data_IF_884731604946
#
_entry.id   IF_884731604946
#
_cell.length_a   1.000
_cell.length_b   1.000
_cell.length_c   1.000
_cell.angle_alpha   90.00
_cell.angle_beta   90.00
_cell.angle_gamma   90.00
#
_symmetry.space_group_name_H-M   'P 1'
#
loop_
_entity.id
_entity.type
_entity.pdbx_description
1 polymer ?
#
# COMPACT_ATOMS: atom_id res chain seq x y z
N UNK A 1 -18.61 19.69 17.63
CA UNK A 1 -17.29 20.11 17.63
C UNK A 1 -15.61 19.10 16.82
N UNK A 2 -15.30 19.07 15.98
CA UNK A 2 -14.27 18.49 15.46
C UNK A 2 -13.36 17.75 16.96
N UNK A 3 -13.38 16.35 16.18
CA UNK A 3 -12.48 15.79 17.34
C UNK A 3 -11.04 16.18 16.75
N UNK A 4 -10.23 16.80 18.12
CA UNK A 4 -9.00 17.33 18.07
C UNK A 4 -7.69 16.12 18.81
N UNK A 5 -6.69 15.50 18.14
CA UNK A 5 -5.78 14.66 18.55
C UNK A 5 -4.57 15.58 19.05
N UNK A 6 -3.94 14.37 20.13
CA UNK A 6 -2.61 15.58 20.80
C UNK A 6 -2.64 17.20 20.80
N UNK A 7 -3.86 18.13 21.01
CA UNK A 7 -4.06 19.09 20.90
C UNK A 7 -3.43 20.61 20.01
N UNK A 8 -3.51 19.66 18.92
CA UNK A 8 -2.87 19.52 17.29
C UNK A 8 -3.18 19.65 16.18
N UNK A 9 -4.21 18.59 16.59
CA UNK A 9 -4.67 17.54 14.90
C UNK A 9 -6.03 17.98 15.03
N UNK A 10 -6.63 18.55 14.09
CA UNK A 10 -7.88 19.01 13.86
C UNK A 10 -8.48 17.58 12.69
N UNK A 11 -9.28 16.78 13.40
CA UNK A 11 -9.82 15.83 12.21
C UNK A 11 -11.07 16.84 11.56
N UNK A 12 -10.92 16.42 10.22
CA UNK A 12 -11.93 16.96 8.97
C UNK A 12 -13.29 15.75 8.94
N UNK A 13 -12.33 14.54 7.66
CA UNK A 13 -13.08 13.64 7.32
C UNK A 13 -12.26 12.74 7.39
N UNK A 14 -13.22 11.68 7.35
CA UNK A 14 -12.24 9.96 7.08
C UNK A 14 -11.85 9.72 5.49
N UNK A 15 -11.08 9.89 4.89
CA UNK A 15 -10.33 9.65 3.65
C UNK A 15 -10.29 8.04 3.78
N UNK A 16 -10.16 7.08 4.69
CA UNK A 16 -10.24 5.74 4.57
C UNK A 16 -9.83 4.95 5.29
N UNK A 17 -10.72 3.44 5.07
CA UNK A 17 -11.01 2.92 6.42
C UNK A 17 -10.21 1.18 6.11
N UNK A 18 -9.27 1.03 6.76
CA UNK A 18 -8.48 0.00 6.71
C UNK A 18 -9.23 -1.06 7.93
N UNK A 19 -8.44 -2.16 7.79
CA UNK A 19 -8.58 -3.39 9.02
C UNK A 19 -8.11 -3.28 10.42
N UNK A 20 -6.67 -2.33 10.53
CA UNK A 20 -6.09 -2.46 11.72
C UNK A 20 -6.67 -0.27 12.14
N UNK A 21 -6.31 0.22 10.72
CA UNK A 21 -6.24 1.61 11.25
C UNK A 21 -7.74 2.44 10.42
N UNK A 22 -8.03 3.75 11.29
CA UNK A 22 -8.51 4.38 9.84
C UNK A 22 -7.52 6.10 9.94
N UNK A 23 -7.86 6.41 8.43
CA UNK A 23 -7.20 7.47 7.50
C UNK A 23 -7.71 8.62 7.34
N UNK A 24 -7.49 9.83 8.42
CA UNK A 24 -8.16 10.69 8.53
C UNK A 24 -7.56 12.02 7.71
N UNK A 25 -8.33 13.03 6.93
CA UNK A 25 -8.11 14.27 6.27
C UNK A 25 -8.41 15.01 7.86
N UNK A 26 -7.12 16.33 7.99
CA UNK A 26 -6.71 16.67 8.82
C UNK A 26 -6.34 18.28 8.96
N UNK A 27 -6.30 19.20 9.87
CA UNK A 27 -5.58 20.27 9.59
C UNK A 27 -4.65 19.87 11.18
N UNK A 28 -3.44 20.39 10.74
CA UNK A 28 -2.33 20.25 11.70
C UNK A 28 -2.11 22.39 12.36
N UNK A 29 -3.10 22.62 12.97
CA UNK A 29 -3.28 23.85 13.69
C UNK A 29 -2.18 24.79 13.92
N UNK A 30 -0.73 23.83 14.95
CA UNK A 30 0.39 24.71 14.37
C UNK A 30 0.98 25.11 13.71
N UNK A 31 1.18 24.64 12.43
CA UNK A 31 1.80 24.60 11.21
C UNK A 31 0.66 25.02 10.25
N UNK A 32 -0.41 25.20 10.22
CA UNK A 32 -1.80 25.64 9.43
C UNK A 32 -1.68 24.90 8.08
N UNK A 33 -1.16 23.80 7.96
CA UNK A 33 -1.58 23.16 6.78
C UNK A 33 -2.48 21.55 7.15
N UNK A 34 -2.66 21.20 5.72
CA UNK A 34 -3.59 20.07 5.44
C UNK A 34 -2.69 18.54 6.27
N UNK A 35 -3.10 17.66 6.29
CA UNK A 35 -1.89 16.67 6.78
C UNK A 35 -3.12 15.24 6.39
N UNK A 36 -2.87 14.41 6.28
CA UNK A 36 -3.46 12.75 6.91
C UNK A 36 -3.02 12.24 7.76
N UNK A 37 -4.20 11.61 8.87
CA UNK A 37 -3.60 11.11 10.26
C UNK A 37 -4.44 9.68 10.03
N UNK A 38 -3.43 9.01 10.33
CA UNK A 38 -3.92 7.44 10.60
C UNK A 38 -3.91 7.11 12.29
N UNK A 39 -5.43 6.60 12.23
CA UNK A 39 -5.26 6.45 13.73
C UNK A 39 -5.58 4.59 13.94
N UNK A 40 -4.44 4.39 14.69
CA UNK A 40 -5.03 3.07 15.29
C UNK A 40 -6.57 2.48 15.71
N UNK A 41 -7.47 1.82 15.34
CA UNK A 41 -8.53 1.68 15.84
C UNK A 41 -8.89 1.10 17.57
N UNK A 42 -9.03 1.77 17.91
CA UNK A 42 -9.97 0.94 19.58
C UNK A 42 -10.11 -0.26 20.08
N UNK A 43 -10.56 -0.61 19.49
CA UNK A 43 -10.51 -2.37 19.36
C UNK A 43 -9.13 -2.97 19.39
N UNK A 44 -8.05 -2.83 18.67
CA UNK A 44 -7.02 -2.57 18.57
C UNK A 44 -5.87 -2.73 19.53
N UNK A 45 -6.17 -1.25 19.67
CA UNK A 45 -5.70 -0.12 20.11
C UNK A 45 -5.14 -1.23 21.89
N UNK A 46 -5.43 -2.27 22.77
CA UNK A 46 -5.26 -2.84 24.05
C UNK A 46 -4.56 -3.84 23.41
N UNK A 47 -3.84 -4.90 21.89
CA UNK A 47 -3.15 -5.82 22.19
C UNK A 47 -1.83 -5.13 21.92
N UNK A 48 -1.16 -5.48 22.08
CA UNK A 48 0.44 -5.29 21.97
C UNK A 48 0.99 -5.60 21.14
N UNK A 49 0.39 -6.20 20.09
CA UNK A 49 0.64 -7.30 18.89
C UNK A 49 0.44 -6.08 17.86
N UNK A 50 -0.80 -5.64 17.57
CA UNK A 50 -1.56 -4.75 17.09
C UNK A 50 -0.44 -2.86 16.96
N UNK A 51 -0.23 -2.76 18.68
CA UNK A 51 0.38 -1.34 18.80
C UNK A 51 1.90 -1.67 18.31
N UNK A 52 2.78 -2.81 18.20
CA UNK A 52 4.15 -2.60 17.97
C UNK A 52 4.00 -2.61 16.69
N UNK A 53 3.15 -3.31 15.56
CA UNK A 53 3.14 -3.24 14.64
C UNK A 53 2.98 -1.80 14.08
N UNK A 54 2.13 -1.17 14.02
CA UNK A 54 1.73 0.43 14.05
C UNK A 54 2.80 1.13 14.29
N UNK A 55 3.40 0.82 15.43
CA UNK A 55 5.05 1.63 15.48
C UNK A 55 5.99 1.67 14.52
N UNK A 56 6.41 -0.29 14.00
CA UNK A 56 7.20 -0.43 13.23
C UNK A 56 6.90 0.17 12.08
N UNK A 57 5.98 -0.06 11.84
CA UNK A 57 4.93 0.90 10.59
C UNK A 57 5.50 2.33 10.11
N UNK A 58 5.07 2.77 11.15
CA UNK A 58 6.03 4.38 11.36
C UNK A 58 7.35 4.83 11.16
N UNK A 59 7.85 4.11 11.85
CA UNK A 59 9.54 4.13 12.41
C UNK A 59 10.30 3.82 10.89
N UNK A 60 9.47 2.81 10.12
CA UNK A 60 10.59 2.06 8.62
C UNK A 60 10.02 3.57 8.24
N UNK A 61 8.68 4.26 7.91
CA UNK A 61 8.31 4.72 6.85
C UNK A 61 9.15 6.43 6.90
N UNK A 62 8.76 6.70 8.62
CA UNK A 62 9.82 7.91 8.93
C UNK A 62 11.31 8.17 8.75
N UNK A 63 11.89 6.75 8.20
CA UNK A 63 13.30 6.74 7.88
C UNK A 63 13.70 7.22 6.30
N UNK A 64 12.69 7.26 5.90
CA UNK A 64 12.33 7.38 4.28
C UNK A 64 11.51 8.56 3.67
N UNK A 65 12.80 9.34 3.58
CA UNK A 65 12.31 10.48 2.19
C UNK A 65 12.71 10.61 0.68
N UNK A 66 11.67 11.26 0.25
CA UNK A 66 11.59 10.56 -1.49
C UNK A 66 10.64 11.40 -1.87
N UNK A 67 10.48 12.20 -2.59
CA UNK A 67 9.25 12.61 -3.95
C UNK A 67 8.32 11.47 -4.21
N UNK A 68 8.61 10.19 -4.19
CA UNK A 68 7.65 8.84 -4.44
C UNK A 68 7.27 8.00 -3.53
N UNK A 69 7.38 8.39 -2.21
CA UNK A 69 7.25 7.85 -1.12
C UNK A 69 6.04 9.42 -0.30
N UNK A 70 5.30 8.54 0.39
CA UNK A 70 4.47 9.52 1.57
C UNK A 70 5.16 9.64 2.51
N UNK A 71 5.85 11.04 2.91
CA UNK A 71 6.12 11.40 4.15
C UNK A 71 5.62 11.33 5.31
N UNK A 72 6.25 10.81 6.33
CA UNK A 72 6.00 10.67 7.75
C UNK A 72 6.15 11.89 8.69
N UNK A 73 5.35 12.92 9.38
CA UNK A 73 5.67 14.13 10.00
C UNK A 73 5.81 14.05 11.37
N UNK A 74 4.79 12.76 11.71
CA UNK A 74 5.23 12.53 13.04
C UNK A 74 4.69 11.69 13.80
N UNK A 75 4.82 10.81 14.96
CA UNK A 75 4.13 9.58 15.55
C UNK A 75 3.76 9.87 16.99
N UNK A 76 2.55 9.37 17.44
CA UNK A 76 2.37 9.69 19.10
C UNK A 76 1.38 8.72 19.30
N UNK A 77 0.74 9.49 20.41
CA UNK A 77 -0.27 8.57 21.32
C UNK A 77 -1.32 9.53 21.93
N UNK A 78 -2.42 9.62 22.37
CA UNK A 78 -3.13 10.38 22.62
C UNK A 78 -4.44 9.91 23.37
N UNK A 79 -4.62 9.94 24.54
CA UNK A 79 -5.69 8.93 25.30
C UNK A 79 -5.96 7.61 24.96
N UNK A 80 -4.79 6.58 24.92
CA UNK A 80 -4.65 5.63 24.33
C UNK A 80 -4.94 5.13 23.08
N UNK A 81 -5.08 6.40 22.43
CA UNK A 81 -4.87 6.32 20.88
C UNK A 81 -3.52 6.72 20.33
N UNK A 82 -2.92 5.88 19.42
CA UNK A 82 -1.94 5.85 18.47
C UNK A 82 -2.37 6.18 17.85
N UNK A 83 -1.47 7.25 16.64
CA UNK A 83 -1.45 7.94 15.50
C UNK A 83 -0.17 8.25 14.52
N UNK A 84 -0.37 8.12 13.99
CA UNK A 84 1.09 8.48 12.65
C UNK A 84 0.13 9.81 11.67
N UNK A 85 0.98 10.81 11.78
CA UNK A 85 0.63 12.02 11.13
C UNK A 85 1.62 12.02 9.60
N UNK A 86 0.98 12.23 8.36
CA UNK A 86 1.40 11.88 7.21
C UNK A 86 1.46 12.95 6.68
N UNK A 87 1.93 13.63 5.17
CA UNK A 87 1.79 13.66 4.39
C UNK A 87 -0.06 13.67 3.47
N UNK A 88 -1.05 14.65 3.47
CA UNK A 88 -2.30 14.31 2.28
C UNK A 88 -1.33 14.32 1.43
N UNK A 89 -1.80 13.47 0.32
CA UNK A 89 -1.56 13.38 -0.62
C UNK A 89 -3.22 13.99 -2.00
N UNK A 90 -3.03 15.06 -2.44
CA UNK A 90 -4.80 15.00 -3.06
C UNK A 90 -4.51 13.84 -4.15
N UNK A 91 -5.63 13.18 -4.61
CA UNK A 91 -5.66 12.18 -5.22
C UNK A 91 -6.63 10.91 -5.05
N UNK A 92 -6.34 10.06 -5.97
CA UNK A 92 -6.62 8.51 -5.51
C UNK A 92 -5.54 7.78 -5.44
N UNK A 93 -6.40 6.08 -5.09
CA UNK A 93 -4.96 5.36 -5.08
C UNK A 93 -5.32 4.67 -6.71
N UNK A 94 -4.18 4.01 -6.93
CA UNK A 94 -3.76 3.13 -8.16
C UNK A 94 -4.72 1.98 -8.22
N UNK A 95 -5.59 1.61 -7.22
CA UNK A 95 -6.26 0.50 -7.42
C UNK A 95 -8.19 1.57 -7.93
N UNK A 96 -8.46 2.32 -7.28
CA UNK A 96 -9.53 3.52 -7.71
C UNK A 96 -9.22 4.29 -9.25
N UNK A 97 -8.02 4.42 -9.28
CA UNK A 97 -8.01 4.98 -10.70
C UNK A 97 -7.89 3.82 -12.02
N UNK A 98 -7.65 2.42 -11.70
CA UNK A 98 -7.79 1.16 -12.26
C UNK A 98 -9.33 0.33 -12.91
N UNK A 99 -9.49 0.54 -11.17
CA UNK A 99 -11.60 0.73 -11.06
C UNK A 99 -12.06 1.45 -11.94
N UNK A 100 -11.82 2.36 -12.15
CA UNK A 100 -12.54 3.66 -13.09
C UNK A 100 -12.47 3.38 -14.20
N UNK A 101 -11.26 3.04 -14.64
CA UNK A 101 -10.98 3.68 -15.85
C UNK A 101 -10.54 2.27 -16.69
N UNK A 102 -10.33 0.81 -16.13
CA UNK A 102 -9.79 -0.19 -16.66
C UNK A 102 -8.25 -0.04 -16.67
N UNK A 103 -7.91 -1.02 -18.32
CA UNK A 103 -6.65 -0.60 -18.42
C UNK A 103 -6.02 1.15 -18.62
N UNK A 104 -4.76 0.92 -18.08
CA UNK A 104 -4.25 2.23 -18.54
C UNK A 104 -3.74 2.47 -20.10
N UNK A 105 -3.32 3.52 -20.74
CA UNK A 105 -2.42 3.69 -21.89
C UNK A 105 -1.06 2.69 -21.22
N UNK A 106 -0.24 2.32 -22.13
CA UNK A 106 1.35 1.87 -22.20
C UNK A 106 2.07 2.66 -21.66
N UNK A 107 2.05 4.17 -22.23
CA UNK A 107 3.15 5.00 -21.69
C UNK A 107 2.65 5.70 -20.10
N UNK A 108 1.52 5.80 -19.89
CA UNK A 108 0.81 6.27 -18.57
C UNK A 108 1.45 5.39 -17.43
N UNK A 109 1.22 4.14 -17.76
CA UNK A 109 1.71 2.92 -17.05
C UNK A 109 3.18 2.96 -16.59
N UNK A 110 3.69 3.10 -17.88
CA UNK A 110 5.14 2.88 -17.77
C UNK A 110 5.84 4.60 -16.59
N UNK A 111 5.06 5.69 -17.11
CA UNK A 111 5.43 6.84 -16.11
C UNK A 111 5.20 6.70 -14.82
N UNK A 112 4.11 5.96 -14.45
CA UNK A 112 3.36 5.61 -13.16
C UNK A 112 4.47 4.79 -12.38
N UNK A 113 4.88 3.68 -13.45
CA UNK A 113 5.84 2.41 -12.49
C UNK A 113 7.42 2.63 -12.33
N UNK A 114 7.58 3.85 -13.35
CA UNK A 114 9.15 4.43 -13.20
C UNK A 114 9.32 5.46 -12.05
N UNK A 115 8.07 6.19 -11.52
CA UNK A 115 7.44 6.89 -10.16
C UNK A 115 7.60 6.09 -8.96
N UNK A 116 6.88 4.58 -8.91
CA UNK A 116 6.96 3.69 -7.89
C UNK A 116 8.26 3.00 -8.09
N UNK A 117 9.14 2.48 -8.78
CA UNK A 117 10.23 1.93 -8.92
C UNK A 117 11.24 2.46 -8.52
N UNK A 118 11.30 3.94 -8.41
CA UNK A 118 12.27 5.36 -7.85
C UNK A 118 12.12 5.07 -6.15
N UNK A 119 10.77 5.41 -5.88
CA UNK A 119 10.59 5.22 -4.35
C UNK A 119 10.75 3.80 -3.65
N UNK A 120 10.52 2.26 -3.93
CA UNK A 120 11.31 1.49 -3.73
C UNK A 120 12.86 1.35 -3.51
N UNK A 121 12.82 1.66 -5.18
CA UNK A 121 14.78 1.73 -4.95
C UNK A 121 15.43 2.55 -3.69
N UNK A 122 14.98 3.25 -3.47
CA UNK A 122 15.04 4.10 -2.32
C UNK A 122 14.96 3.76 -1.00
N UNK A 123 13.93 2.93 -0.87
CA UNK A 123 13.84 1.77 0.59
C UNK A 123 14.56 1.23 0.05
N UNK A 124 14.94 0.87 -0.82
CA UNK A 124 15.56 -0.94 -0.90
C UNK A 124 17.01 -0.52 -0.27
N UNK A 125 17.83 0.56 -0.83
CA UNK A 125 19.03 1.13 -0.29
C UNK A 125 18.85 1.26 1.07
N UNK A 126 17.74 1.73 1.88
CA UNK A 126 18.06 2.04 2.91
C UNK A 126 17.79 0.66 3.90
N UNK A 127 17.42 -0.36 3.66
CA UNK A 127 17.23 -2.09 3.88
C UNK A 127 15.94 -2.11 4.25
N UNK A 128 14.66 -1.51 3.60
CA UNK A 128 13.89 -1.55 3.93
C UNK A 128 12.79 -1.97 2.78
N UNK A 129 12.19 -3.22 3.50
CA UNK A 129 11.42 -3.66 2.23
C UNK A 129 10.12 -3.43 2.25
N UNK A 130 8.68 -3.23 1.78
CA UNK A 130 7.84 -3.23 1.76
C UNK A 130 6.90 -3.83 2.08
N UNK A 131 6.86 -4.98 1.39
CA UNK A 131 6.17 -6.33 1.99
C UNK A 131 4.73 -6.18 1.34
N UNK A 132 4.32 -5.50 1.75
CA UNK A 132 2.99 -5.24 0.65
C UNK A 132 2.36 -3.80 -0.10
N UNK A 133 3.35 -3.73 -1.45
CA UNK A 133 2.80 -3.37 -2.57
C UNK A 133 1.95 -3.53 -3.74
N UNK A 134 0.75 -3.09 -3.52
CA UNK A 134 -0.27 -3.20 -4.20
C UNK A 134 -1.11 -2.11 -5.09
N UNK A 135 -1.86 -1.86 -5.47
CA UNK A 135 -2.57 -0.45 -6.14
C UNK A 135 -3.18 0.48 -4.92
N UNK A 136 -3.64 -0.14 -3.92
CA UNK A 136 -4.95 0.36 -2.74
C UNK A 136 -3.42 1.37 -2.15
N UNK A 137 -1.75 0.93 -1.98
CA UNK A 137 -0.77 1.35 -1.67
C UNK A 137 0.10 2.49 -1.99
N UNK A 138 -0.78 2.65 -3.58
CA UNK A 138 0.04 3.56 -4.11
C UNK A 138 -1.10 4.49 -4.39
N UNK A 139 -1.30 6.18 -3.85
CA UNK A 139 -0.93 6.99 -4.38
C UNK A 139 -0.80 8.06 -5.66
N UNK A 140 -1.99 8.36 -6.57
CA UNK A 140 -1.87 9.35 -8.08
C UNK A 140 -2.27 10.33 -7.61
N UNK A 141 -2.21 11.51 -7.84
CA UNK A 141 -2.61 13.09 -7.99
C UNK A 141 -3.03 13.14 -9.27
N UNK A 142 -3.65 14.35 -9.38
CA UNK A 142 -4.50 14.49 -10.50
C UNK A 142 -3.34 15.10 -11.73
N UNK A 143 -1.98 15.95 -11.22
CA UNK A 143 -1.08 15.88 -12.00
C UNK A 143 0.03 14.83 -12.15
N UNK A 144 -0.46 13.94 -12.03
CA UNK A 144 0.30 12.44 -12.60
C UNK A 144 1.72 11.60 -11.48
N UNK A 145 1.40 12.40 -10.51
CA UNK A 145 2.67 12.18 -9.19
C UNK A 145 2.07 10.84 -8.68
N UNK A 146 2.70 9.84 -8.76
CA UNK A 146 2.47 8.75 -7.91
C UNK A 146 3.64 8.98 -6.83
N UNK A 147 2.96 8.05 -5.24
CA UNK A 147 3.95 8.71 -4.00
C UNK A 147 3.15 6.53 -3.62
N UNK A 148 4.08 6.43 -2.82
CA UNK A 148 4.21 4.88 -2.15
C UNK A 148 3.84 5.15 -0.61
N UNK A 149 2.45 4.37 -0.51
CA UNK A 149 1.52 4.84 0.96
C UNK A 149 2.37 3.73 1.90
N UNK A 150 1.83 3.56 3.30
CA UNK A 150 1.77 2.22 3.78
C UNK A 150 2.84 1.08 3.59
N UNK A 151 4.27 1.46 3.82
CA UNK A 151 5.33 0.41 4.18
C UNK A 151 4.82 -0.44 5.59
N UNK A 152 4.79 -1.69 4.74
CA UNK A 152 3.75 -2.74 5.13
C UNK A 152 4.76 -3.58 6.23
N UNK A 153 5.28 -3.36 6.86
CA UNK A 153 6.56 -4.02 8.36
C UNK A 153 5.62 -5.37 8.84
N UNK A 154 4.37 -4.83 8.83
CA UNK A 154 3.24 -5.85 9.30
C UNK A 154 2.53 -7.07 8.47
N UNK A 155 2.92 -7.10 7.36
CA UNK A 155 2.69 -8.13 6.27
C UNK A 155 3.37 -9.70 7.21
N UNK A 156 2.13 -10.15 7.30
CA UNK A 156 1.76 -11.70 7.51
C UNK A 156 3.64 -12.54 7.21
N UNK A 157 3.54 -13.30 8.63
CA UNK A 157 4.93 -14.18 8.77
C UNK A 157 4.32 -15.37 8.53
N UNK A 158 2.93 -15.76 8.32
CA UNK A 158 2.18 -17.39 7.74
C UNK A 158 1.22 -17.24 7.22
N UNK A 159 0.96 -17.99 6.23
CA UNK A 159 -0.51 -18.46 5.48
C UNK A 159 -1.69 -19.26 6.77
N UNK A 160 -1.20 -19.66 8.00
CA UNK A 160 -2.27 -20.09 8.79
C UNK A 160 -2.83 -18.83 9.45
N UNK A 161 -2.63 -17.67 9.12
CA UNK A 161 -3.75 -16.10 9.69
C UNK A 161 -4.44 -16.16 8.79
N UNK A 162 -4.22 -16.59 7.02
CA UNK A 162 -4.87 -16.49 5.93
C UNK A 162 -7.25 -16.54 5.89
N UNK A 163 -7.38 -17.05 7.29
CA UNK A 163 -8.71 -17.65 7.27
C UNK A 163 -9.51 -16.74 7.39
N UNK A 164 -9.52 -15.70 7.51
CA UNK A 164 -10.98 -14.37 7.73
C UNK A 164 -10.17 -13.17 7.65
N UNK A 165 -10.94 -12.45 6.42
CA UNK A 165 -11.55 -11.17 6.07
C UNK A 165 -11.40 -11.04 4.48
N UNK A 166 -12.26 -10.34 3.51
CA UNK A 166 -12.17 -9.54 2.29
C UNK A 166 -10.98 -8.92 2.29
N UNK A 167 -10.48 -8.20 3.54
CA UNK A 167 -9.00 -7.47 3.27
C UNK A 167 -7.79 -8.15 2.73
N UNK A 168 -7.66 -9.48 3.22
CA UNK A 168 -6.35 -10.33 3.02
C UNK A 168 -6.85 -11.04 1.56
N UNK A 169 -8.12 -11.38 0.70
CA UNK A 169 -7.85 -11.68 -0.15
C UNK A 169 -7.40 -10.33 -1.39
N UNK A 170 -7.68 -9.25 -0.82
CA UNK A 170 -7.13 -8.41 -2.18
C UNK A 170 -5.16 -7.92 -1.99
N UNK A 171 -4.49 -8.49 -0.94
CA UNK A 171 -3.23 -8.25 -0.78
C UNK A 171 -2.88 -9.97 -1.68
N UNK A 172 -3.56 -10.81 -1.26
CA UNK A 172 -3.02 -12.20 -1.74
C UNK A 172 -2.45 -12.00 -3.56
N UNK A 173 -3.11 -10.73 -4.37
CA UNK A 173 -2.94 -10.95 -5.80
C UNK A 173 -2.05 -10.36 -6.34
N UNK A 174 -1.37 -10.23 -5.51
CA UNK A 174 0.18 -9.35 -5.42
C UNK A 174 1.38 -10.31 -4.35
N UNK A 175 0.63 -11.35 -3.79
CA UNK A 175 1.92 -12.24 -3.42
C UNK A 175 2.48 -13.22 -4.16
N UNK A 176 4.34 -12.71 -3.29
CA UNK A 176 5.47 -13.47 -4.39
C UNK A 176 5.19 -14.80 -4.02
N UNK A 177 5.85 -15.84 -4.57
CA UNK A 177 6.03 -17.38 -5.05
C UNK A 177 6.67 -17.34 -3.17
N UNK A 178 7.47 -17.35 -3.09
CA UNK A 178 8.19 -17.38 -1.55
C UNK A 178 7.55 -16.96 -1.03
N UNK A 179 6.78 -15.98 -0.93
CA UNK A 179 5.69 -15.62 -0.01
C UNK A 179 4.41 -16.69 0.48
N UNK A 180 4.26 -17.25 -0.14
CA UNK A 180 2.97 -18.25 -0.35
C UNK A 180 3.75 -19.56 -0.04
N UNK A 181 5.22 -20.03 0.16
CA UNK A 181 5.95 -20.93 0.55
C UNK A 181 6.02 -20.41 1.83
N UNK A 182 5.78 -19.62 2.93
CA UNK A 182 6.06 -19.27 4.17
C UNK A 182 7.49 -18.59 4.18
N UNK A 183 8.49 -18.35 3.44
CA UNK A 183 9.03 -18.09 3.42
C UNK A 183 9.55 -16.06 3.38
N UNK A 184 10.85 -15.92 4.24
CA UNK A 184 10.71 -14.44 4.03
C UNK A 184 10.78 -13.69 3.00
N UNK A 185 10.10 -12.03 3.32
CA UNK A 185 10.54 -11.12 2.50
C UNK A 185 11.40 -10.51 2.41
N UNK A 186 11.70 -10.24 0.69
CA UNK A 186 13.44 -9.85 0.43
C UNK A 186 12.74 -8.87 -0.58
N UNK A 187 13.88 -8.03 -1.34
CA UNK A 187 13.96 -7.22 -2.12
C UNK A 187 13.09 -7.67 -3.21
N UNK A 188 13.39 -9.02 -4.14
CA UNK A 188 12.99 -9.67 -4.88
C UNK A 188 11.20 -9.87 -5.05
N UNK A 189 10.23 -10.34 -3.68
CA UNK A 189 9.33 -10.00 -3.42
C UNK A 189 8.14 -8.68 -3.47
N UNK A 190 9.09 -7.94 -3.11
CA UNK A 190 8.13 -6.31 -3.54
C UNK A 190 8.81 -6.18 -5.34
N UNK A 191 9.48 -6.77 -5.81
CA UNK A 191 9.58 -6.46 -7.30
C UNK A 191 8.72 -7.48 -8.24
N UNK A 192 8.42 -8.58 -7.55
CA UNK A 192 7.66 -9.62 -7.92
C UNK A 192 6.56 -8.83 -7.94
N UNK A 193 5.74 -8.13 -6.62
CA UNK A 193 4.67 -7.59 -6.52
C UNK A 193 4.51 -6.32 -7.77
N UNK A 194 5.24 -5.94 -7.45
CA UNK A 194 5.70 -4.62 -9.03
C UNK A 194 5.43 -4.96 -10.47
N UNK A 195 5.93 -5.99 -10.33
CA UNK A 195 5.47 -6.57 -11.46
C UNK A 195 3.99 -7.03 -11.99
N UNK A 196 3.40 -7.26 -11.02
CA UNK A 196 1.90 -7.89 -10.85
C UNK A 196 0.95 -6.53 -11.00
N UNK A 197 1.62 -5.77 -10.45
CA UNK A 197 0.73 -4.24 -10.37
C UNK A 197 1.08 -3.61 -11.68
N UNK A 198 2.14 -3.76 -12.45
CA UNK A 198 2.35 -3.33 -13.62
C UNK A 198 1.39 -4.41 -14.72
N UNK A 199 1.44 -5.08 -14.69
CA UNK A 199 0.11 -6.04 -15.44
C UNK A 199 -1.47 -5.57 -14.77
N UNK A 200 -1.39 -5.64 -13.96
CA UNK A 200 -3.24 -4.94 -13.56
C UNK A 200 -3.23 -3.66 -14.37
N UNK A 201 -1.84 -2.28 -14.08
CA UNK A 201 -2.00 -1.25 -15.24
C UNK A 201 -2.38 -1.55 -16.58
N UNK A 202 -1.72 -2.90 -17.20
CA UNK A 202 -1.99 -2.61 -18.88
C UNK A 202 -2.90 -3.44 -19.49
N UNK A 203 -3.37 -4.63 -18.32
CA UNK A 203 -5.01 -5.40 -18.74
C UNK A 203 -5.90 -4.53 -17.73
N UNK A 204 -6.09 -4.02 -16.83
CA UNK A 204 -7.35 -3.54 -16.26
C UNK A 204 -7.83 -4.47 -14.98
N UNK A 205 -6.77 -5.93 -15.06
CA UNK A 205 -6.92 -6.98 -14.06
C UNK A 205 -6.26 -7.86 -13.44
N UNK A 206 -6.38 -7.87 -12.40
CA UNK A 206 -5.07 -8.79 -12.07
C UNK A 206 -4.79 -10.18 -13.03
N UNK A 207 -3.46 -10.81 -12.70
CA UNK A 207 -3.65 -12.24 -13.58
C UNK A 207 -3.95 -12.90 -13.24
N UNK A 208 -3.93 -13.76 -11.50
CA UNK A 208 -4.10 -14.61 -11.15
C UNK A 208 -5.54 -14.19 -9.83
N UNK A 209 -6.73 -14.77 -10.54
CA UNK A 209 -8.00 -14.79 -9.51
C UNK A 209 -8.35 -16.59 -9.69
N UNK A 210 -8.91 -16.97 -8.02
CA UNK A 210 -9.28 -17.70 -7.91
C UNK A 210 -10.46 -18.03 -6.78
N UNK A 211 -11.50 -19.03 -6.67
CA UNK A 211 -12.60 -19.12 -5.13
C UNK A 211 -11.89 -18.89 -3.94
N UNK A 212 -10.72 -19.29 -3.85
CA UNK A 212 -10.29 -19.35 -2.42
C UNK A 212 -8.78 -18.32 -2.30
N UNK A 213 -8.04 -17.95 -1.01
CA UNK A 213 -6.78 -17.71 -1.04
C UNK A 213 -6.05 -18.62 -1.34
N UNK A 214 -6.11 -19.82 -1.35
CA UNK A 214 -5.30 -21.19 -1.72
C UNK A 214 -5.08 -21.00 -2.97
N UNK A 215 -6.01 -21.11 -3.70
CA UNK A 215 -5.97 -21.22 -5.17
C UNK A 215 -5.38 -20.16 -5.94
N UNK A 216 -5.56 -18.78 -5.42
CA UNK A 216 -4.62 -17.88 -5.88
C UNK A 216 -3.23 -17.87 -5.51
N UNK A 217 -2.74 -18.26 -4.37
CA UNK A 217 -1.33 -18.25 -3.56
C UNK A 217 -0.84 -19.24 -4.81
N UNK A 218 -1.53 -20.55 -4.74
CA UNK A 218 -1.17 -21.73 -5.91
C UNK A 218 -0.76 -21.34 -7.29
N UNK A 219 -1.44 -20.26 -7.94
CA UNK A 219 -1.28 -20.29 -9.04
C UNK A 219 -0.07 -19.08 -8.88
N UNK A 220 0.35 -18.48 -8.42
CA UNK A 220 1.77 -17.53 -8.21
C UNK A 220 2.79 -18.54 -8.33
N UNK A 221 2.18 -19.73 -7.98
CA UNK A 221 3.95 -20.73 -7.34
C UNK A 221 3.51 -21.47 -9.20
N UNK A 222 2.93 -22.17 -9.21
CA UNK A 222 2.86 -23.05 -10.53
C UNK A 222 2.40 -22.29 -12.13
N UNK A 223 1.62 -21.59 -12.05
CA UNK A 223 0.91 -20.71 -13.43
C UNK A 223 2.25 -19.54 -13.91
N UNK A 224 2.56 -19.73 -15.50
CA UNK A 224 2.85 -18.29 -16.00
C UNK A 224 1.93 -17.43 -16.28
N UNK A 225 2.21 -16.43 -16.16
CA UNK A 225 1.78 -14.68 -16.60
C UNK A 225 1.13 -14.80 -17.91
N UNK A 226 -0.60 -15.00 -17.88
CA UNK A 226 -0.96 -14.66 -19.33
C UNK A 226 -0.35 -13.92 -19.86
N UNK A 227 -0.38 -13.66 -21.13
CA UNK A 227 0.04 -13.07 -22.30
C UNK A 227 -0.67 -11.47 -22.10
N UNK A 228 0.17 -10.45 -22.36
CA UNK A 228 -0.86 -9.09 -22.52
C UNK A 228 -0.79 -8.76 -23.49
N UNK A 229 -0.13 -9.40 -24.79
CA UNK A 229 -0.08 -8.83 -26.08
C UNK A 229 -1.92 -10.10 -26.87
N UNK A 230 -2.33 -10.82 -25.76
CA UNK A 230 -3.75 -11.41 -26.39
C UNK A 230 -4.75 -10.59 -25.94
N UNK A 231 -4.34 -9.49 -24.94
CA UNK A 231 -5.59 -8.58 -24.39
C UNK A 231 -5.43 -6.37 -25.28
N UNK A 232 -3.66 -6.65 -25.41
CA UNK A 232 -3.69 -5.23 -26.14
C UNK A 232 -1.99 -6.03 -27.30
N UNK A 233 -2.25 -6.00 -27.93
CA UNK A 233 -1.34 -6.20 -29.71
C UNK A 233 0.01 -4.93 -29.55
N UNK A 234 -0.71 -3.58 -29.09
CA UNK A 234 0.42 -2.95 -29.18
C UNK A 234 1.48 -3.25 -28.32
N UNK A 235 1.39 -3.70 -27.10
CA UNK A 235 2.47 -3.96 -26.38
C UNK A 235 3.70 -4.75 -26.72
N UNK A 236 4.50 -4.27 -26.48
CA UNK A 236 6.42 -4.53 -27.73
C UNK A 236 6.50 -5.78 -27.38
N UNK A 237 7.22 -6.78 -27.92
CA UNK A 237 7.48 -8.25 -27.71
C UNK A 237 9.03 -7.78 -26.76
N UNK A 238 8.93 -8.62 -25.55
CA UNK A 238 10.44 -8.24 -24.89
C UNK A 238 11.69 -8.97 -25.65
#
# INVERSE_FOLDING_TARGET
>A
MNKIIAERYELIDIIGQGGMADVYLANDTILNRTIAIKILRTSLAKDPIYIARFQREASAAAALSHKNIVEIYDVGEDNDQYYIVMEYVPGRTLKELIAKRGALHVMEAIDIMKQVLSGTARAHQMGIIHRDLKPQNILVTDTGTAKIADFGIASIQSLTQFTQTDVIMGSLHYLAPELARGEKATVQSDIYALGIVFYELLRGQVPFNGESPVNIALKHMQEDLPSLREFNPSIPQS
#
